data_IF_066059184279
#
_entry.id   IF_066059184279
#
_cell.length_a   1.000
_cell.length_b   1.000
_cell.length_c   1.000
_cell.angle_alpha   90.00
_cell.angle_beta   90.00
_cell.angle_gamma   90.00
#
_symmetry.space_group_name_H-M   'P 1'
#
loop_
_entity.id
_entity.type
_entity.pdbx_description
1 polymer ?
#
# COMPACT_ATOMS: atom_id res chain seq x y z
N UNK A 1 -14.88 -27.30 9.49
CA UNK A 1 -15.81 -26.58 8.87
C UNK A 1 -16.19 -27.59 7.50
N UNK A 2 -17.53 -27.81 7.07
CA UNK A 2 -18.00 -29.12 6.42
C UNK A 2 -17.44 -28.33 5.19
N UNK A 3 -17.51 -27.46 4.66
CA UNK A 3 -17.20 -26.81 2.97
C UNK A 3 -15.60 -26.89 2.65
N UNK A 4 -14.52 -27.07 3.56
CA UNK A 4 -13.43 -26.96 3.20
C UNK A 4 -12.87 -25.37 3.01
N UNK A 5 -13.78 -24.44 3.22
CA UNK A 5 -12.81 -23.12 2.74
C UNK A 5 -11.92 -22.50 3.92
N UNK A 6 -10.78 -21.50 3.35
CA UNK A 6 -10.32 -21.22 4.18
C UNK A 6 -11.27 -19.79 5.00
N UNK A 7 -10.76 -19.21 6.11
CA UNK A 7 -11.80 -18.55 7.01
C UNK A 7 -10.44 -17.65 7.53
N UNK A 8 -10.18 -16.69 6.67
CA UNK A 8 -8.98 -15.85 7.63
C UNK A 8 -9.88 -14.78 9.17
N UNK A 9 -8.97 -14.51 10.27
CA UNK A 9 -9.93 -14.12 11.39
C UNK A 9 -8.63 -12.91 11.94
N UNK A 10 -9.15 -11.90 12.31
CA UNK A 10 -8.35 -10.57 13.09
C UNK A 10 -7.89 -11.64 14.76
N UNK A 11 -7.43 -10.67 15.16
CA UNK A 11 -6.36 -11.78 16.57
C UNK A 11 -7.95 -11.47 17.61
N UNK A 12 -9.22 -10.43 17.81
CA UNK A 12 -10.14 -10.98 18.54
C UNK A 12 -11.18 -11.89 17.88
N UNK A 13 -10.50 -13.05 17.17
CA UNK A 13 -11.46 -14.04 16.67
C UNK A 13 -12.57 -13.54 15.30
N UNK A 14 -12.57 -12.46 15.03
CA UNK A 14 -13.97 -12.01 14.10
C UNK A 14 -13.26 -12.53 12.56
N UNK A 15 -14.27 -12.56 11.58
CA UNK A 15 -13.87 -13.16 10.32
C UNK A 15 -13.29 -11.25 10.17
N UNK A 16 -12.17 -11.75 9.31
CA UNK A 16 -11.50 -10.61 8.09
C UNK A 16 -12.69 -10.59 7.22
N UNK A 17 -12.86 -9.33 6.75
CA UNK A 17 -14.26 -8.86 6.02
C UNK A 17 -13.41 -9.16 4.58
N UNK A 18 -14.66 -9.38 3.59
CA UNK A 18 -13.60 -9.61 2.33
C UNK A 18 -13.41 -8.46 1.86
N UNK A 19 -12.31 -8.16 0.96
CA UNK A 19 -11.98 -6.87 0.32
C UNK A 19 -12.35 -6.35 -0.66
N UNK A 20 -13.49 -5.02 -0.59
CA UNK A 20 -14.00 -4.60 -1.35
C UNK A 20 -13.63 -4.59 -2.81
N UNK A 21 -14.94 -4.54 -3.63
CA UNK A 21 -14.50 -4.48 -5.40
C UNK A 21 -13.62 -3.16 -5.18
N UNK A 22 -12.83 -3.42 -6.14
CA UNK A 22 -11.91 -2.41 -6.57
C UNK A 22 -12.92 -1.01 -7.14
N UNK A 23 -12.56 0.28 -7.44
CA UNK A 23 -12.82 1.27 -7.83
C UNK A 23 -13.14 1.19 -9.38
N UNK A 24 -13.83 0.94 -10.44
CA UNK A 24 -13.89 1.30 -11.62
C UNK A 24 -12.66 2.63 -12.12
N UNK A 25 -11.99 2.33 -12.50
CA UNK A 25 -10.83 3.12 -13.11
C UNK A 25 -10.68 3.54 -14.49
N UNK A 26 -11.37 4.54 -14.87
CA UNK A 26 -11.07 4.78 -16.87
C UNK A 26 -10.01 4.90 -17.08
N UNK A 27 -9.60 4.90 -18.11
CA UNK A 27 -8.54 4.30 -18.92
C UNK A 27 -7.23 3.69 -18.39
N UNK A 28 -6.00 3.96 -18.96
CA UNK A 28 -4.97 3.47 -18.51
C UNK A 28 -4.17 4.26 -17.15
N UNK A 29 -4.70 3.71 -15.79
CA UNK A 29 -3.86 4.13 -14.88
C UNK A 29 -2.46 4.71 -14.85
N UNK A 30 -1.34 3.62 -15.52
CA UNK A 30 -0.35 3.45 -15.39
C UNK A 30 0.35 4.76 -15.93
N UNK A 31 -0.58 5.15 -17.64
CA UNK A 31 -0.27 6.43 -18.28
C UNK A 31 -0.94 7.50 -17.72
N UNK A 32 -2.03 7.52 -17.36
CA UNK A 32 -2.53 8.54 -16.30
C UNK A 32 -1.31 8.76 -15.20
N UNK A 33 -0.91 8.21 -14.62
CA UNK A 33 -0.52 8.57 -13.57
C UNK A 33 1.41 9.15 -14.44
N UNK A 34 1.87 8.63 -15.38
CA UNK A 34 2.95 8.77 -15.89
C UNK A 34 3.11 10.11 -16.30
N UNK A 35 1.85 10.43 -17.30
CA UNK A 35 1.82 11.80 -17.92
C UNK A 35 1.82 13.13 -16.54
N UNK A 36 1.06 12.73 -15.48
CA UNK A 36 0.67 13.87 -14.40
C UNK A 36 2.19 14.07 -13.47
N UNK A 37 3.22 12.65 -14.09
CA UNK A 37 4.74 12.84 -13.24
C UNK A 37 5.62 13.64 -13.50
N UNK A 38 5.15 13.92 -15.18
CA UNK A 38 6.11 13.99 -16.42
C UNK A 38 5.74 15.94 -16.15
N UNK A 39 4.42 16.05 -16.15
CA UNK A 39 3.81 17.32 -15.70
C UNK A 39 4.09 18.31 -14.79
N UNK A 40 4.36 17.57 -13.09
CA UNK A 40 5.06 17.44 -12.15
C UNK A 40 6.32 17.51 -12.21
N UNK A 41 6.93 17.23 -13.50
CA UNK A 41 8.78 17.08 -12.99
C UNK A 41 9.17 16.18 -12.11
N UNK A 42 8.52 15.43 -12.10
CA UNK A 42 8.60 14.06 -10.99
C UNK A 42 9.59 12.71 -11.91
N UNK A 43 10.44 12.25 -11.65
CA UNK A 43 10.98 11.33 -12.79
C UNK A 43 11.25 10.31 -11.54
N UNK A 44 9.96 9.08 -11.50
CA UNK A 44 10.37 8.06 -10.55
C UNK A 44 10.38 6.58 -11.73
N UNK A 45 11.01 5.93 -10.77
CA UNK A 45 11.84 4.83 -11.35
C UNK A 45 11.42 3.53 -10.22
N UNK A 46 11.98 2.64 -11.04
CA UNK A 46 11.85 1.31 -9.73
C UNK A 46 12.97 1.24 -8.73
N UNK A 47 13.67 2.29 -8.68
CA UNK A 47 14.70 2.30 -7.55
C UNK A 47 13.90 3.47 -6.55
N UNK A 48 13.16 4.11 -7.11
CA UNK A 48 12.70 5.76 -6.25
C UNK A 48 11.88 5.56 -4.99
N UNK A 49 11.04 4.28 -5.00
CA UNK A 49 11.21 4.09 -3.19
C UNK A 49 11.80 2.29 -2.78
N UNK A 50 12.98 2.00 -3.35
CA UNK A 50 13.83 1.24 -2.78
C UNK A 50 14.38 1.66 -1.66
N UNK A 51 14.00 1.24 -0.36
CA UNK A 51 14.35 1.30 0.96
C UNK A 51 16.47 1.24 1.11
N UNK A 52 16.58 2.37 1.69
CA UNK A 52 17.81 2.14 2.23
C UNK A 52 18.30 1.54 3.34
N UNK A 53 17.43 0.69 3.64
CA UNK A 53 17.61 -0.25 4.80
C UNK A 53 18.55 -1.09 4.87
N UNK A 54 19.46 -1.24 5.73
CA UNK A 54 20.88 -2.07 5.99
C UNK A 54 20.64 -3.11 6.50
N UNK A 55 19.97 -2.89 7.41
CA UNK A 55 19.30 -4.98 8.93
C UNK A 55 19.48 -3.89 9.93
N UNK A 56 19.30 -2.37 10.10
CA UNK A 56 19.21 -1.41 11.29
C UNK A 56 17.72 -1.97 12.07
N UNK A 57 17.53 -2.33 13.44
CA UNK A 57 16.20 -2.53 13.89
C UNK A 57 15.13 -1.09 13.60
N UNK A 58 14.05 -1.65 12.78
CA UNK A 58 13.46 -1.00 12.28
C UNK A 58 12.77 0.05 13.27
N UNK A 59 12.44 1.20 12.99
CA UNK A 59 11.61 1.78 14.36
C UNK A 59 10.18 1.70 13.44
N UNK A 60 9.39 0.96 13.93
CA UNK A 60 7.76 0.97 13.27
C UNK A 60 7.26 1.88 13.65
N UNK A 61 7.44 2.12 15.05
CA UNK A 61 6.56 3.37 15.13
C UNK A 61 6.82 4.84 14.71
N UNK A 62 8.30 5.13 14.21
CA UNK A 62 8.22 6.27 13.71
C UNK A 62 7.86 5.96 11.93
N UNK A 63 7.88 4.22 11.24
CA UNK A 63 7.32 4.58 9.99
C UNK A 63 6.11 4.34 9.58
N UNK A 64 5.37 4.49 11.02
CA UNK A 64 4.01 4.59 11.19
C UNK A 64 3.37 5.98 10.72
N UNK A 65 4.38 6.46 12.05
CA UNK A 65 3.84 8.00 12.24
C UNK A 65 4.58 9.09 10.86
N UNK A 66 5.47 8.68 10.17
CA UNK A 66 5.79 9.72 8.55
C UNK A 66 4.76 9.12 7.50
N UNK A 67 4.07 7.82 7.73
CA UNK A 67 2.84 7.99 6.67
C UNK A 67 1.91 8.36 7.11
N UNK A 68 1.64 8.88 8.32
CA UNK A 68 0.36 9.34 8.44
C UNK A 68 -0.16 10.53 8.42
N UNK A 69 -1.39 11.48 7.42
CA UNK A 69 -1.25 12.10 6.90
C UNK A 69 -0.99 13.61 7.87
N UNK A 70 -1.01 13.72 9.12
CA UNK A 70 -0.43 14.50 9.74
C UNK A 70 0.82 14.84 10.53
N UNK A 71 2.07 14.11 9.97
CA UNK A 71 3.24 13.59 10.00
C UNK A 71 3.61 15.21 10.05
N UNK A 72 4.05 15.94 10.35
CA UNK A 72 5.34 16.97 9.51
C UNK A 72 6.66 16.60 9.64
#
# INVERSE_FOLDING_TARGET
QPDGALRFRRPDGRLLPEVPPPPEVRGDPVEIFRTRHEAEGLRLDARTATPGWLGEPLDVGWAIDVLHPLAR
#
